data_IF_531204044110
#
_entry.id   IF_531204044110
#
_cell.length_a   1.000
_cell.length_b   1.000
_cell.length_c   1.000
_cell.angle_alpha   90.00
_cell.angle_beta   90.00
_cell.angle_gamma   90.00
#
_symmetry.space_group_name_H-M   'P 1'
#
loop_
_entity.id
_entity.type
_entity.pdbx_description
1 polymer ?
#
# COMPACT_ATOMS: atom_id res chain seq x y z
N UNK A 1 -53.52 -49.27 -36.14
CA UNK A 1 -53.67 -48.19 -35.08
C UNK A 1 -52.07 -47.09 -35.39
N UNK A 2 -52.30 -46.54 -36.43
CA UNK A 2 -51.24 -45.42 -36.74
C UNK A 2 -51.39 -44.35 -35.91
N UNK A 3 -50.12 -44.14 -35.20
CA UNK A 3 -50.13 -42.85 -34.39
C UNK A 3 -49.22 -42.11 -35.67
N UNK A 4 -50.08 -40.56 -35.56
CA UNK A 4 -50.01 -39.76 -36.58
C UNK A 4 -49.19 -38.96 -35.60
N UNK A 5 -47.93 -38.99 -35.68
CA UNK A 5 -46.21 -38.36 -35.46
C UNK A 5 -46.91 -36.77 -35.50
N UNK A 6 -47.16 -35.89 -34.87
CA UNK A 6 -47.63 -34.51 -35.21
C UNK A 6 -46.13 -33.79 -34.72
N UNK A 7 -45.53 -33.45 -36.04
CA UNK A 7 -44.25 -32.37 -36.82
C UNK A 7 -44.68 -31.12 -35.59
N UNK A 8 -44.10 -30.84 -33.89
CA UNK A 8 -43.71 -30.28 -33.75
C UNK A 8 -42.51 -29.12 -34.54
N UNK A 9 -42.87 -28.36 -35.70
CA UNK A 9 -41.33 -27.90 -35.89
C UNK A 9 -41.20 -26.57 -35.67
N UNK A 10 -42.21 -25.62 -34.52
CA UNK A 10 -42.09 -24.68 -33.86
C UNK A 10 -40.82 -24.24 -32.64
N UNK A 11 -41.26 -25.47 -32.02
CA UNK A 11 -40.60 -25.50 -30.31
C UNK A 11 -39.20 -25.54 -30.50
N UNK A 12 -38.34 -26.18 -31.66
CA UNK A 12 -37.45 -26.43 -32.06
C UNK A 12 -36.50 -25.37 -31.83
N UNK A 13 -36.74 -24.67 -32.87
CA UNK A 13 -36.55 -23.12 -32.61
C UNK A 13 -36.17 -22.49 -31.82
N UNK A 14 -37.74 -22.32 -30.91
CA UNK A 14 -37.60 -21.72 -30.02
C UNK A 14 -36.28 -21.95 -28.86
N UNK A 15 -36.64 -23.02 -28.14
CA UNK A 15 -35.50 -24.07 -27.48
C UNK A 15 -33.67 -23.38 -28.23
N UNK A 16 -33.40 -23.53 -29.41
CA UNK A 16 -32.29 -23.54 -29.96
C UNK A 16 -32.07 -21.33 -30.02
N UNK A 17 -33.12 -21.02 -29.95
CA UNK A 17 -33.62 -19.12 -29.86
C UNK A 17 -32.40 -19.23 -28.44
N UNK A 18 -33.18 -19.57 -27.19
CA UNK A 18 -33.26 -19.72 -25.59
C UNK A 18 -31.80 -20.10 -25.15
N UNK A 19 -31.62 -21.29 -26.08
CA UNK A 19 -29.77 -21.52 -25.50
C UNK A 19 -28.65 -20.80 -26.08
N UNK A 20 -29.05 -19.99 -27.92
CA UNK A 20 -28.05 -19.48 -27.91
C UNK A 20 -28.38 -18.05 -26.86
N UNK A 21 -29.14 -17.45 -26.55
CA UNK A 21 -29.44 -16.34 -25.59
C UNK A 21 -28.52 -16.62 -24.39
N UNK A 22 -28.76 -17.98 -23.81
CA UNK A 22 -28.17 -18.36 -22.11
C UNK A 22 -26.69 -18.57 -22.85
N UNK A 23 -25.85 -18.74 -23.89
CA UNK A 23 -24.88 -19.24 -24.00
C UNK A 23 -24.18 -18.05 -24.54
N UNK A 24 -24.50 -16.63 -25.00
CA UNK A 24 -24.14 -15.43 -24.74
C UNK A 24 -24.46 -14.50 -23.43
N UNK A 25 -24.78 -15.17 -22.67
CA UNK A 25 -25.21 -14.20 -21.40
C UNK A 25 -24.16 -14.81 -20.65
N UNK A 26 -23.69 -16.55 -20.96
CA UNK A 26 -22.90 -16.99 -19.85
C UNK A 26 -21.45 -16.44 -20.67
N UNK A 27 -21.49 -16.70 -21.60
CA UNK A 27 -20.11 -15.92 -22.20
C UNK A 27 -19.33 -14.24 -21.93
N UNK A 28 -20.56 -13.66 -22.43
CA UNK A 28 -20.55 -12.16 -21.66
C UNK A 28 -19.85 -12.06 -19.91
N UNK A 29 -20.48 -13.15 -19.30
CA UNK A 29 -20.66 -12.68 -17.32
C UNK A 29 -18.70 -13.53 -17.70
N UNK A 30 -18.41 -14.34 -18.72
CA UNK A 30 -17.05 -14.78 -17.94
C UNK A 30 -15.89 -14.30 -18.66
N UNK A 31 -16.50 -13.28 -19.64
CA UNK A 31 -15.30 -12.18 -20.47
C UNK A 31 -15.24 -10.84 -19.40
N UNK A 32 -16.22 -10.64 -18.58
CA UNK A 32 -16.49 -9.87 -17.44
C UNK A 32 -15.46 -10.23 -16.56
N UNK A 33 -15.24 -11.04 -16.17
CA UNK A 33 -14.78 -11.82 -14.99
C UNK A 33 -13.17 -12.06 -14.77
N UNK A 34 -12.87 -12.00 -16.40
CA UNK A 34 -11.57 -12.21 -16.77
C UNK A 34 -10.96 -10.67 -16.53
N UNK A 35 -11.74 -9.66 -16.98
CA UNK A 35 -11.04 -8.56 -17.57
C UNK A 35 -11.14 -7.79 -15.63
N UNK A 36 -11.93 -7.78 -14.37
CA UNK A 36 -11.95 -7.71 -13.48
C UNK A 36 -10.67 -8.15 -12.73
N UNK A 37 -10.15 -9.70 -12.84
CA UNK A 37 -9.01 -10.06 -12.43
C UNK A 37 -8.18 -9.75 -12.85
N UNK A 38 -7.74 -9.50 -14.17
CA UNK A 38 -6.72 -8.40 -14.55
C UNK A 38 -6.46 -6.86 -13.73
N UNK A 39 -7.33 -6.43 -13.55
CA UNK A 39 -7.43 -5.18 -12.58
C UNK A 39 -7.22 -5.10 -11.57
N UNK A 40 -7.48 -6.61 -10.63
CA UNK A 40 -7.40 -6.68 -9.39
C UNK A 40 -5.84 -6.94 -9.05
N UNK A 41 -5.14 -7.73 -10.04
CA UNK A 41 -3.67 -8.24 -9.91
C UNK A 41 -3.06 -7.05 -10.02
N UNK A 42 -2.97 -5.96 -11.16
CA UNK A 42 -2.75 -5.22 -11.36
C UNK A 42 -2.87 -3.98 -10.02
N UNK A 43 -3.84 -3.77 -9.32
CA UNK A 43 -3.64 -2.81 -7.72
C UNK A 43 -2.96 -3.51 -7.25
N UNK A 44 -2.84 -4.69 -6.76
CA UNK A 44 -2.19 -5.12 -5.84
C UNK A 44 -0.58 -5.35 -5.96
N UNK A 45 -0.29 -5.55 -7.60
CA UNK A 45 1.10 -5.28 -7.68
C UNK A 45 1.68 -3.62 -7.32
N UNK A 46 0.42 -2.58 -8.22
CA UNK A 46 0.72 -1.15 -7.40
C UNK A 46 0.97 -1.31 -5.75
N UNK A 47 0.05 -2.04 -5.02
CA UNK A 47 0.22 -1.70 -3.73
C UNK A 47 1.44 -2.59 -3.13
N UNK A 48 1.89 -3.31 -3.82
CA UNK A 48 2.97 -4.24 -3.10
C UNK A 48 4.63 -3.17 -3.34
N UNK A 49 4.16 -2.36 -4.65
CA UNK A 49 5.59 -1.24 -4.93
C UNK A 49 5.62 -0.38 -3.60
N UNK A 50 4.30 0.22 -3.61
CA UNK A 50 3.87 1.14 -2.11
C UNK A 50 4.64 0.42 -0.84
N UNK A 51 4.26 -0.83 -0.51
CA UNK A 51 4.25 -1.31 0.72
C UNK A 51 5.77 -1.43 0.50
N UNK A 52 6.52 -2.10 0.13
CA UNK A 52 7.95 -2.23 -0.08
C UNK A 52 8.51 -1.00 0.17
N UNK A 53 8.27 0.11 -0.77
CA UNK A 53 8.87 1.34 -0.98
C UNK A 53 8.93 2.07 0.74
N UNK A 54 7.59 1.74 1.55
CA UNK A 54 7.57 1.96 3.13
C UNK A 54 8.43 1.35 3.75
N UNK A 55 8.49 0.12 3.51
CA UNK A 55 9.34 -0.90 4.39
C UNK A 55 11.01 -0.29 4.22
N UNK A 56 11.76 -0.05 2.97
CA UNK A 56 12.89 0.74 2.44
C UNK A 56 12.35 1.90 3.08
N UNK A 57 12.09 3.04 3.53
CA UNK A 57 11.80 3.81 4.56
C UNK A 57 11.99 4.05 5.98
N UNK A 58 10.82 2.64 6.45
CA UNK A 58 11.01 2.22 8.03
C UNK A 58 12.72 2.17 8.33
N UNK A 59 13.52 1.22 7.23
CA UNK A 59 14.67 0.69 7.54
C UNK A 59 16.00 1.60 7.56
N UNK A 60 15.09 2.45 6.37
CA UNK A 60 15.93 4.15 6.43
C UNK A 60 16.05 5.04 7.70
N UNK A 61 15.39 4.84 8.38
CA UNK A 61 14.83 5.60 9.94
C UNK A 61 15.51 4.94 10.92
N UNK A 62 15.32 3.89 11.17
CA UNK A 62 16.02 2.72 11.72
C UNK A 62 17.72 3.20 11.82
N UNK A 63 18.41 3.28 10.33
CA UNK A 63 20.01 3.90 10.14
C UNK A 63 20.13 4.68 10.60
N UNK A 64 19.22 5.91 10.10
CA UNK A 64 19.74 7.45 10.89
C UNK A 64 19.36 7.05 12.24
N UNK A 65 18.51 6.79 12.90
CA UNK A 65 18.55 6.65 14.13
C UNK A 65 20.08 5.73 14.95
N UNK A 66 20.01 4.61 14.66
CA UNK A 66 21.31 3.78 14.72
C UNK A 66 22.64 4.64 14.60
N UNK A 67 23.01 5.33 13.37
CA UNK A 67 23.98 6.62 13.55
C UNK A 67 23.76 7.72 14.02
N UNK A 68 23.03 7.68 14.38
CA UNK A 68 22.80 9.23 15.00
C UNK A 68 22.56 9.94 14.55
N UNK A 69 22.34 10.40 13.31
CA UNK A 69 21.82 10.78 12.02
C UNK A 69 20.00 10.90 11.76
N UNK A 70 19.81 10.68 12.94
CA UNK A 70 18.05 11.28 12.62
C UNK A 70 17.47 12.22 13.59
N UNK A 71 16.46 13.20 12.09
CA UNK A 71 15.90 14.12 11.96
C UNK A 71 15.02 13.60 13.32
N UNK A 72 13.91 14.15 14.37
CA UNK A 72 13.03 13.39 15.15
C UNK A 72 12.47 14.92 15.51
N UNK A 73 11.16 14.48 15.11
CA UNK A 73 10.19 15.72 15.41
C UNK A 73 10.09 16.21 16.62
N UNK A 74 10.44 17.59 16.75
CA UNK A 74 10.31 18.40 17.57
C UNK A 74 9.07 18.84 17.74
N UNK A 75 8.73 19.26 18.79
CA UNK A 75 7.78 20.23 19.45
C UNK A 75 7.17 21.57 17.89
N UNK A 76 7.94 22.08 17.40
CA UNK A 76 8.23 22.87 16.18
C UNK A 76 7.00 22.14 15.32
N UNK A 77 7.34 20.93 14.96
CA UNK A 77 6.55 19.95 13.86
C UNK A 77 4.97 19.72 14.38
N UNK A 78 4.45 19.18 15.39
CA UNK A 78 3.22 19.30 16.25
C UNK A 78 2.87 19.45 17.40
N UNK A 79 1.87 19.77 17.47
CA UNK A 79 1.11 18.87 19.00
C UNK A 79 1.34 17.47 19.14
N UNK A 80 2.04 16.81 19.51
CA UNK A 80 1.60 14.84 19.56
C UNK A 80 0.45 14.38 19.06
N UNK A 81 0.42 13.55 18.24
CA UNK A 81 1.42 13.10 17.62
C UNK A 81 2.15 14.01 16.06
N UNK A 82 3.01 13.72 15.90
CA UNK A 82 3.14 14.36 14.75
C UNK A 82 2.94 13.66 13.36
N UNK A 83 2.76 12.19 13.60
CA UNK A 83 2.62 11.56 11.96
C UNK A 83 1.04 11.91 11.78
N UNK A 84 0.04 12.74 12.74
CA UNK A 84 -1.44 12.97 12.04
C UNK A 84 -1.14 14.08 11.49
N UNK A 85 -0.48 15.12 11.85
CA UNK A 85 0.00 16.36 11.34
C UNK A 85 0.90 16.53 9.89
N UNK A 86 2.18 15.87 10.03
CA UNK A 86 2.99 15.94 9.21
C UNK A 86 2.27 15.72 8.02
N UNK A 87 2.29 16.21 6.77
CA UNK A 87 2.35 16.12 5.09
C UNK A 87 3.24 15.06 5.17
N UNK A 88 3.06 13.29 5.51
CA UNK A 88 3.69 12.34 4.75
C UNK A 88 4.22 12.90 2.71
N UNK A 89 2.65 13.09 2.79
CA UNK A 89 2.27 12.80 1.21
C UNK A 89 2.78 13.99 0.61
N UNK A 90 2.95 15.15 0.94
CA UNK A 90 3.43 16.43 -0.10
C UNK A 90 4.92 16.47 -0.48
N UNK A 91 4.86 17.33 -1.40
CA UNK A 91 6.32 17.28 -2.02
C UNK A 91 7.51 18.53 -1.62
N UNK A 92 7.04 19.40 -0.69
CA UNK A 92 7.79 19.82 0.55
C UNK A 92 8.46 19.30 1.71
N UNK A 93 9.53 18.76 1.50
CA UNK A 93 10.39 18.58 2.93
C UNK A 93 9.92 20.06 4.20
N UNK A 94 8.72 19.75 5.03
CA UNK A 94 8.58 19.88 5.84
C UNK A 94 9.44 20.10 7.04
N UNK A 95 9.45 20.51 8.16
CA UNK A 95 10.97 20.07 9.24
C UNK A 95 10.03 18.63 9.42
N UNK A 96 8.80 18.36 9.76
CA UNK A 96 8.71 16.92 10.12
C UNK A 96 8.93 15.93 9.11
N UNK A 97 9.17 15.90 8.16
CA UNK A 97 9.24 14.68 7.10
C UNK A 97 10.45 14.60 6.63
N UNK A 98 11.21 13.33 6.41
CA UNK A 98 12.46 13.16 6.21
C UNK A 98 12.20 12.26 4.69
N UNK A 99 13.38 12.77 3.89
CA UNK A 99 13.09 12.43 2.16
C UNK A 99 13.73 10.52 2.68
N UNK A 100 13.38 9.80 2.25
CA UNK A 100 14.42 8.36 1.96
C UNK A 100 15.73 8.73 1.43
N UNK A 101 16.90 8.04 2.45
CA UNK A 101 18.23 8.52 1.97
C UNK A 101 18.91 10.39 2.47
N UNK A 102 17.88 10.84 2.76
CA UNK A 102 18.45 12.33 3.47
C UNK A 102 19.55 11.93 4.09
N UNK A 103 18.65 11.72 5.54
CA UNK A 103 19.65 11.20 6.32
C UNK A 103 21.29 10.46 6.59
N UNK A 104 20.93 9.02 5.53
CA UNK A 104 21.78 8.02 5.66
C UNK A 104 22.24 8.11 4.16
N UNK A 105 21.91 9.22 2.92
CA UNK A 105 22.40 8.65 1.88
C UNK A 105 22.11 7.54 1.03
N UNK A 106 20.93 6.93 1.52
CA UNK A 106 20.81 5.50 0.89
C UNK A 106 19.83 6.23 -0.43
N UNK A 107 19.78 5.63 -1.92
CA UNK A 107 19.38 5.72 -3.37
C UNK A 107 18.40 4.47 -3.19
N UNK A 108 17.14 5.27 -3.53
CA UNK A 108 16.26 5.01 -4.27
C UNK A 108 15.52 5.08 -5.51
N UNK A 109 15.23 4.37 -6.93
CA UNK A 109 15.62 4.27 -8.49
C UNK A 109 13.62 5.31 -8.05
N UNK A 110 13.43 6.01 -8.87
CA UNK A 110 11.78 6.28 -8.64
C UNK A 110 12.06 6.26 -10.47
N UNK A 111 10.43 6.34 -10.96
CA UNK A 111 9.93 6.70 -12.29
C UNK A 111 9.17 5.85 -12.70
N UNK A 112 9.07 5.59 -13.79
CA UNK A 112 7.84 4.96 -14.65
C UNK A 112 8.08 3.16 -14.70
N UNK A 113 6.93 2.44 -14.70
CA UNK A 113 6.88 1.27 -14.32
C UNK A 113 6.88 0.07 -13.20
N UNK A 114 7.86 -0.32 -12.97
CA UNK A 114 7.98 -0.96 -11.51
C UNK A 114 8.37 -0.34 -10.50
N UNK A 115 8.43 1.00 -10.40
CA UNK A 115 9.60 1.78 -9.55
C UNK A 115 8.19 2.47 -8.84
N UNK A 116 8.61 2.78 -7.19
CA UNK A 116 7.86 4.22 -7.10
C UNK A 116 7.68 5.45 -7.75
N UNK A 117 6.63 6.08 -8.32
CA UNK A 117 6.89 7.28 -8.89
C UNK A 117 7.30 8.52 -7.70
N UNK A 118 7.32 8.66 -7.03
CA UNK A 118 8.73 9.29 -5.80
C UNK A 118 9.25 8.88 -4.69
N UNK A 119 9.70 9.26 -4.06
CA UNK A 119 10.81 8.52 -3.51
C UNK A 119 9.47 8.51 -1.84
N UNK A 120 9.60 7.63 -0.69
CA UNK A 120 9.03 7.66 0.22
C UNK A 120 9.39 8.48 1.58
N UNK A 121 8.79 9.04 2.07
CA UNK A 121 9.14 9.54 3.33
C UNK A 121 8.66 9.12 4.66
N UNK A 122 9.24 9.52 5.42
CA UNK A 122 9.15 9.18 7.17
C UNK A 122 9.20 10.36 8.22
N UNK A 123 8.45 9.95 9.30
CA UNK A 123 8.80 10.84 10.64
C UNK A 123 8.90 10.01 11.72
N UNK A 124 10.19 10.57 12.78
CA UNK A 124 10.63 9.74 13.71
C UNK A 124 10.27 10.98 14.24
N UNK A 125 9.27 9.94 15.64
CA UNK A 125 9.05 10.78 16.87
C UNK A 125 9.72 9.76 17.99
N UNK A 126 10.23 10.36 19.02
CA UNK A 126 10.81 10.04 20.15
C UNK A 126 9.64 9.92 21.46
N UNK A 127 9.61 8.59 21.98
CA UNK A 127 8.59 8.02 22.80
C UNK A 127 9.11 7.49 24.19
N UNK A 128 8.48 7.88 25.08
CA UNK A 128 8.82 7.07 26.47
C UNK A 128 8.54 5.53 26.74
N UNK A 129 9.65 4.34 26.72
CA UNK A 129 9.10 2.87 26.60
C UNK A 129 9.23 2.27 27.68
N UNK A 130 8.57 1.29 28.44
CA UNK A 130 9.38 0.32 28.94
C UNK A 130 9.60 -1.08 28.62
N UNK A 131 10.44 -1.38 28.89
CA UNK A 131 11.03 -2.64 28.24
C UNK A 131 10.29 -4.05 28.99
N UNK A 132 9.53 -4.65 28.31
CA UNK A 132 8.94 -5.96 29.36
C UNK A 132 9.50 -6.82 30.25
N UNK A 133 9.58 -6.69 31.37
CA UNK A 133 10.10 -7.71 32.23
C UNK A 133 11.19 -6.55 33.28
N UNK A 134 11.55 -5.12 32.82
CA UNK A 134 12.27 -4.53 33.67
C UNK A 134 11.20 -3.29 34.29
N UNK A 135 12.25 -2.70 35.22
CA UNK A 135 11.18 -1.89 35.99
C UNK A 135 10.82 -0.62 35.64
N UNK A 136 9.12 -0.64 36.25
CA UNK A 136 8.39 1.15 35.44
C UNK A 136 9.11 2.14 36.11
N UNK A 137 9.92 2.39 36.88
CA UNK A 137 10.63 3.60 37.32
C UNK A 137 11.60 3.90 36.22
N UNK A 138 11.96 3.11 35.32
CA UNK A 138 13.47 3.32 34.45
C UNK A 138 12.99 3.27 33.07
N UNK A 139 12.73 4.71 32.47
CA UNK A 139 11.54 4.78 31.26
C UNK A 139 13.10 4.72 29.98
N UNK A 140 13.09 4.39 29.09
CA UNK A 140 13.65 3.86 27.87
C UNK A 140 13.29 5.05 26.88
N UNK A 141 14.06 5.55 26.26
CA UNK A 141 13.84 6.20 25.03
C UNK A 141 13.40 6.04 23.57
N UNK A 142 12.67 5.73 22.94
CA UNK A 142 12.21 4.69 21.50
C UNK A 142 11.58 5.64 20.82
N UNK A 143 11.48 5.50 19.29
CA UNK A 143 11.53 5.95 18.00
C UNK A 143 10.36 5.29 17.63
N UNK A 144 9.20 6.07 17.74
CA UNK A 144 8.11 5.59 16.25
C UNK A 144 8.15 6.13 15.19
N UNK A 145 8.57 5.60 14.21
CA UNK A 145 8.79 5.39 12.80
C UNK A 145 7.55 5.10 12.36
N UNK A 146 7.20 6.37 11.69
CA UNK A 146 5.61 6.41 10.61
C UNK A 146 6.38 6.75 9.33
N UNK A 147 6.21 5.83 7.86
CA UNK A 147 6.66 6.23 6.43
C UNK A 147 5.14 5.79 5.68
N UNK A 148 5.46 6.50 4.55
CA UNK A 148 4.66 6.54 3.47
C UNK A 148 5.64 6.52 2.42
N UNK A 149 5.19 4.82 1.82
CA UNK A 149 5.90 4.69 0.50
C UNK A 149 4.74 5.02 -0.84
N UNK A 150 5.25 4.96 -1.85
CA UNK A 150 4.52 5.62 -3.00
C UNK A 150 4.45 4.50 -3.99
N UNK A 151 3.44 3.69 -4.81
CA UNK A 151 3.45 2.84 -6.07
C UNK A 151 4.15 3.65 -6.69
N UNK A 152 3.84 2.87 -8.04
CA UNK A 152 3.82 3.18 -9.85
C UNK A 152 3.03 4.45 -9.86
N UNK A 153 1.71 4.68 -9.37
CA UNK A 153 1.42 5.49 -9.85
C UNK A 153 0.62 6.92 -8.58
N UNK A 154 -0.05 7.99 -9.19
CA UNK A 154 0.09 8.89 -7.86
C UNK A 154 -1.32 8.20 -7.28
N UNK A 155 -1.94 7.96 -6.24
CA UNK A 155 -3.11 8.26 -5.05
C UNK A 155 -2.66 6.56 -4.79
N UNK A 156 -1.75 5.77 -5.01
CA UNK A 156 -1.82 4.39 -4.49
C UNK A 156 -0.07 4.84 -3.84
N UNK A 157 -0.59 4.70 -2.18
CA UNK A 157 -0.01 4.85 -1.02
C UNK A 157 0.07 3.45 -0.22
N UNK A 158 0.98 3.86 0.64
CA UNK A 158 1.04 2.86 2.02
C UNK A 158 1.81 3.59 3.16
N UNK A 159 1.09 3.58 4.43
CA UNK A 159 1.25 3.80 5.46
C UNK A 159 2.09 2.86 6.25
N UNK A 160 3.01 2.65 6.55
CA UNK A 160 3.67 1.70 7.51
C UNK A 160 4.27 2.35 9.00
N UNK A 161 3.81 2.00 10.15
CA UNK A 161 4.30 2.26 11.53
C UNK A 161 5.05 1.22 12.21
N UNK A 162 6.38 1.74 12.91
CA UNK A 162 7.10 0.80 13.64
C UNK A 162 7.38 1.26 14.75
N UNK A 163 7.90 0.88 16.07
CA UNK A 163 8.34 1.17 17.16
C UNK A 163 10.03 0.53 17.39
N UNK A 164 11.11 1.82 17.46
CA UNK A 164 12.10 1.17 17.44
C UNK A 164 13.02 1.74 18.63
N UNK A 165 13.53 0.47 19.28
CA UNK A 165 14.13 0.45 20.48
C UNK A 165 15.76 0.58 20.06
N UNK A 166 16.59 1.50 20.38
CA UNK A 166 18.17 1.68 19.72
C UNK A 166 18.87 0.77 21.03
N UNK A 167 19.33 -0.46 20.78
CA UNK A 167 20.34 -1.19 21.67
C UNK A 167 21.95 -0.37 22.15
#
# INVERSE_FOLDING_TARGET
MFTTMRTQRGVTVVVCLVMMLLVMVLGASAARLGLQGEQAVRGERDREIAFQAAEDALADAERAIRNGSAVVADDACAADPAWQRADLGGDESGACTVEYGEGTGAVMRTGVGFLPFKKPRYVIESLECHEPGTDATDPQTCYRVTAIGFGPKPGVEVVLQSVFIPE
#
